data_IF_321567357000
#
_entry.id   IF_321567357000
#
_cell.length_a   1.000
_cell.length_b   1.000
_cell.length_c   1.000
_cell.angle_alpha   90.00
_cell.angle_beta   90.00
_cell.angle_gamma   90.00
#
_symmetry.space_group_name_H-M   'P 1'
#
loop_
_entity.id
_entity.type
_entity.pdbx_description
1 polymer ?
#
# COMPACT_ATOMS: atom_id res chain seq x y z
N UNK A 1 20.70 8.79 -5.93
CA UNK A 1 19.29 9.05 -5.50
C UNK A 1 18.84 8.54 -4.48
N UNK A 2 19.70 9.03 -3.30
CA UNK A 2 19.53 8.30 -2.03
C UNK A 2 18.65 9.10 -1.08
N UNK A 3 18.98 10.48 -1.10
CA UNK A 3 17.84 11.45 -0.75
C UNK A 3 16.46 11.61 -0.65
N UNK A 4 15.89 11.37 -2.19
CA UNK A 4 14.63 11.97 -2.63
C UNK A 4 14.03 9.92 -1.86
N UNK A 5 14.74 8.78 -2.43
CA UNK A 5 13.94 7.80 -2.06
C UNK A 5 13.83 7.50 -0.45
N UNK A 6 14.63 8.53 0.25
CA UNK A 6 14.80 8.35 2.09
C UNK A 6 13.76 8.49 2.13
N UNK A 7 13.61 10.01 1.94
CA UNK A 7 12.30 11.49 1.86
C UNK A 7 11.03 10.55 1.81
N UNK A 8 10.51 10.21 0.95
CA UNK A 8 9.31 9.21 -0.12
C UNK A 8 9.43 7.84 1.06
N UNK A 9 10.49 7.16 1.70
CA UNK A 9 10.57 5.89 2.62
C UNK A 9 10.29 6.96 3.72
N UNK A 10 10.64 7.28 4.37
CA UNK A 10 10.81 7.84 5.85
C UNK A 10 9.18 8.70 6.45
N UNK A 11 8.78 9.25 5.21
CA UNK A 11 7.48 10.02 5.41
C UNK A 11 6.10 9.31 4.95
N UNK A 12 6.26 7.46 4.66
CA UNK A 12 5.64 6.87 3.98
C UNK A 12 4.93 6.03 5.27
N UNK A 13 6.29 6.14 6.22
CA UNK A 13 6.39 5.33 7.51
C UNK A 13 6.14 5.87 8.78
N UNK A 14 5.96 7.13 8.93
CA UNK A 14 5.59 8.20 10.10
C UNK A 14 4.29 7.87 10.73
N UNK A 15 4.13 7.62 11.78
CA UNK A 15 2.40 8.14 12.40
C UNK A 15 2.67 9.98 12.36
N UNK A 16 1.93 10.46 10.93
CA UNK A 16 2.00 11.95 11.16
C UNK A 16 0.90 12.84 11.95
N UNK A 17 -0.04 11.63 12.57
CA UNK A 17 -1.25 12.29 13.36
C UNK A 17 -0.71 12.41 15.01
N UNK A 18 0.34 11.62 15.29
CA UNK A 18 0.84 11.09 16.31
C UNK A 18 2.53 11.96 17.05
N UNK A 19 2.44 12.87 15.83
CA UNK A 19 3.99 13.80 15.68
C UNK A 19 3.88 15.14 15.48
N UNK A 20 4.25 15.85 15.89
CA UNK A 20 4.84 17.36 15.75
C UNK A 20 6.48 17.24 15.05
N UNK A 21 5.94 18.16 14.09
CA UNK A 21 7.23 18.22 13.08
C UNK A 21 7.82 19.74 13.31
N UNK A 22 8.63 19.42 14.64
CA UNK A 22 9.38 21.18 14.70
C UNK A 22 11.02 21.23 13.87
N UNK A 23 10.78 22.47 12.61
CA UNK A 23 11.93 22.49 11.85
C UNK A 23 12.75 23.30 12.93
N UNK A 24 12.41 23.75 14.24
CA UNK A 24 13.80 24.96 14.62
C UNK A 24 13.81 24.23 15.55
N UNK A 25 13.42 22.66 16.23
CA UNK A 25 14.14 21.36 16.65
C UNK A 25 14.91 20.49 15.61
N UNK A 26 14.62 20.74 14.50
CA UNK A 26 15.20 19.97 13.24
C UNK A 26 14.48 18.32 13.94
N UNK A 27 13.39 17.97 14.29
CA UNK A 27 12.94 16.52 14.49
C UNK A 27 11.49 16.46 14.34
N UNK A 28 10.91 15.20 14.52
CA UNK A 28 9.45 14.57 15.12
C UNK A 28 9.63 15.01 16.52
N UNK A 29 9.09 15.18 16.79
CA UNK A 29 8.37 14.92 18.29
C UNK A 29 7.16 14.83 18.61
N UNK A 30 7.13 13.08 19.41
CA UNK A 30 6.13 13.11 20.35
C UNK A 30 5.14 14.27 20.16
N UNK A 31 3.92 14.24 19.86
CA UNK A 31 2.68 15.15 20.46
C UNK A 31 2.13 15.14 21.70
N UNK A 32 2.69 16.69 21.32
CA UNK A 32 1.77 17.09 23.81
C UNK A 32 0.81 17.14 23.64
N UNK A 33 0.83 17.13 25.23
CA UNK A 33 -0.90 17.07 25.48
C UNK A 33 -1.22 18.50 25.08
N UNK A 34 -2.77 18.18 24.79
CA UNK A 34 -3.06 19.67 24.61
C UNK A 34 -3.14 21.15 25.51
N UNK A 35 -2.51 20.70 26.87
CA UNK A 35 -2.32 22.03 27.63
C UNK A 35 -1.45 22.47 27.58
N UNK A 36 -0.42 21.98 27.01
CA UNK A 36 1.22 22.64 26.62
C UNK A 36 1.30 23.11 25.43
N UNK A 37 0.50 23.00 24.57
CA UNK A 37 0.46 23.72 22.64
C UNK A 37 0.69 24.86 22.69
N UNK A 38 0.67 25.90 23.70
CA UNK A 38 0.84 27.14 23.71
C UNK A 38 0.07 27.89 22.35
N UNK A 39 -1.20 27.17 22.09
CA UNK A 39 -2.19 27.74 21.15
C UNK A 39 -2.14 26.94 19.70
N UNK A 40 -0.72 26.06 19.80
CA UNK A 40 -1.00 25.47 18.35
C UNK A 40 -1.98 24.49 18.64
N UNK A 41 -2.82 24.30 17.19
CA UNK A 41 -3.76 23.36 16.78
C UNK A 41 -3.32 22.28 16.43
N UNK A 42 -3.04 21.31 16.85
CA UNK A 42 -2.83 19.52 16.28
C UNK A 42 -3.72 19.35 15.69
N UNK A 43 -3.26 18.98 13.96
CA UNK A 43 -4.49 18.27 12.92
C UNK A 43 -3.96 16.73 12.97
N UNK A 44 -4.61 16.09 12.08
CA UNK A 44 -3.85 14.83 11.28
C UNK A 44 -2.63 15.03 10.77
N UNK A 45 -1.83 16.15 10.40
CA UNK A 45 -0.63 16.59 9.93
C UNK A 45 -0.38 17.90 11.06
N UNK A 46 0.61 17.69 11.88
CA UNK A 46 1.36 18.97 12.78
C UNK A 46 2.42 19.25 12.01
N UNK A 47 2.90 20.25 11.32
CA UNK A 47 4.46 21.16 11.09
C UNK A 47 4.31 22.55 11.81
N UNK A 48 5.14 22.60 12.54
CA UNK A 48 5.35 23.80 13.24
C UNK A 48 5.82 24.99 12.52
N UNK A 49 5.47 25.83 13.01
CA UNK A 49 6.35 27.42 11.70
C UNK A 49 7.48 27.75 12.50
N UNK A 50 8.30 27.71 11.75
CA UNK A 50 10.03 28.06 12.40
C UNK A 50 10.15 29.25 13.16
N UNK A 51 8.80 30.22 13.16
CA UNK A 51 8.89 31.44 13.77
C UNK A 51 7.73 31.52 14.96
N UNK A 52 6.63 31.44 14.53
CA UNK A 52 5.61 31.62 14.99
C UNK A 52 5.13 29.96 15.52
N UNK A 53 5.76 29.77 16.84
CA UNK A 53 5.36 28.04 17.22
C UNK A 53 4.15 27.92 17.62
N UNK A 54 3.25 28.92 17.91
CA UNK A 54 1.90 28.66 17.75
C UNK A 54 0.85 27.99 16.68
N UNK A 55 1.56 28.41 15.44
CA UNK A 55 0.99 28.22 14.08
C UNK A 55 1.39 26.84 13.97
N UNK A 56 0.85 26.43 13.56
CA UNK A 56 0.60 24.88 12.58
C UNK A 56 0.19 25.55 10.84
N UNK A 57 1.62 25.05 9.90
CA UNK A 57 1.59 25.34 8.60
C UNK A 57 0.54 24.82 8.11
N UNK A 58 0.67 23.02 8.75
CA UNK A 58 -0.44 22.41 7.75
C UNK A 58 -1.95 21.87 8.52
N UNK A 59 -2.09 22.98 9.30
CA UNK A 59 -3.84 22.83 10.22
C UNK A 59 -4.88 22.91 9.25
N UNK A 60 -4.68 22.99 7.84
CA UNK A 60 -5.79 23.04 6.90
C UNK A 60 -5.81 21.56 6.14
N UNK A 61 -4.52 20.72 6.22
CA UNK A 61 -4.66 19.67 6.05
C UNK A 61 -5.63 18.17 6.53
N UNK A 62 -6.42 17.75 5.32
CA UNK A 62 -8.02 16.63 6.30
C UNK A 62 -7.00 15.56 5.83
N UNK A 63 -7.84 14.33 6.84
CA UNK A 63 -6.91 13.30 7.20
C UNK A 63 -7.07 12.30 6.11
N UNK A 64 -7.82 12.76 5.22
CA UNK A 64 -7.84 12.15 3.46
C UNK A 64 -6.33 12.55 2.59
N UNK A 65 -6.13 13.28 2.85
CA UNK A 65 -4.83 14.61 2.05
C UNK A 65 -3.52 13.61 2.58
N UNK A 66 -3.79 13.27 4.36
CA UNK A 66 -2.37 12.50 4.70
C UNK A 66 -2.39 11.51 4.32
N UNK A 67 -3.70 10.65 4.54
CA UNK A 67 -3.07 9.13 3.81
C UNK A 67 -3.36 9.23 2.49
N UNK A 68 -3.48 10.25 1.46
CA UNK A 68 -3.15 10.26 0.08
C UNK A 68 -2.11 10.44 0.09
N UNK A 69 -1.18 11.69 0.74
CA UNK A 69 0.54 11.58 1.15
C UNK A 69 0.89 10.69 1.30
N UNK A 70 0.67 9.90 2.35
CA UNK A 70 1.46 8.47 2.75
C UNK A 70 1.50 7.62 1.91
N UNK A 71 -0.12 7.55 0.85
CA UNK A 71 0.69 6.77 0.04
C UNK A 71 0.78 6.70 -1.17
N UNK A 72 1.13 7.96 -1.88
CA UNK A 72 2.19 8.06 -2.97
C UNK A 72 3.44 8.59 -2.29
N UNK A 73 3.73 8.45 -0.82
CA UNK A 73 5.28 8.36 -0.44
C UNK A 73 5.45 6.82 -0.79
N UNK A 74 4.84 6.37 -0.10
CA UNK A 74 5.08 4.90 -0.28
C UNK A 74 5.29 4.43 -1.54
N UNK A 75 4.30 4.47 -2.74
CA UNK A 75 4.74 4.20 -4.16
C UNK A 75 5.96 4.87 -4.83
N UNK A 76 5.87 6.38 -4.42
CA UNK A 76 6.88 6.92 -4.37
C UNK A 76 8.44 6.57 -4.42
N UNK A 77 8.38 6.04 -3.04
CA UNK A 77 9.94 5.14 -2.65
C UNK A 77 9.74 3.86 -3.40
N UNK A 78 9.17 3.27 -3.89
CA UNK A 78 9.29 1.38 -4.66
C UNK A 78 9.83 2.33 -5.45
N UNK A 79 9.37 3.01 -6.65
CA UNK A 79 9.76 3.95 -7.67
C UNK A 79 10.90 4.41 -7.67
N UNK A 80 11.77 4.91 -7.06
CA UNK A 80 12.91 5.18 -7.01
C UNK A 80 14.26 4.08 -6.65
N UNK A 81 13.54 3.45 -6.28
CA UNK A 81 14.47 2.00 -5.74
C UNK A 81 13.82 0.86 -7.22
N UNK A 82 13.50 1.55 -8.26
CA UNK A 82 13.24 0.57 -9.45
C UNK A 82 14.51 1.26 -10.36
N UNK A 83 14.58 0.22 -11.54
CA UNK A 83 15.77 -0.12 -12.32
C UNK A 83 15.32 1.40 -13.20
N UNK A 84 13.38 1.57 -13.57
CA UNK A 84 13.57 2.56 -14.46
C UNK A 84 13.64 3.79 -14.10
N UNK A 85 13.99 4.14 -12.69
CA UNK A 85 14.14 5.44 -12.14
C UNK A 85 15.64 5.49 -12.38
N UNK A 86 16.51 4.43 -11.62
CA UNK A 86 18.16 4.19 -10.99
C UNK A 86 18.75 4.25 -12.88
N UNK A 87 17.98 3.70 -13.86
CA UNK A 87 19.00 3.53 -15.05
C UNK A 87 18.18 4.59 -16.17
N UNK A 88 19.48 5.25 -16.96
CA UNK A 88 18.64 6.01 -18.03
C UNK A 88 18.24 5.08 -19.34
N UNK A 89 16.71 5.29 -19.94
CA UNK A 89 15.97 4.47 -20.94
C UNK A 89 17.10 5.21 -22.20
N UNK A 90 17.66 3.88 -23.15
CA UNK A 90 18.22 4.30 -24.44
C UNK A 90 17.00 4.05 -25.39
N UNK A 91 15.19 4.18 -24.92
CA UNK A 91 14.77 3.99 -26.05
C UNK A 91 13.21 5.15 -25.67
N UNK A 92 13.58 6.50 -25.62
CA UNK A 92 12.85 7.65 -25.39
C UNK A 92 11.81 7.56 -24.32
N UNK A 93 11.90 6.25 -23.22
CA UNK A 93 10.79 5.55 -22.84
C UNK A 93 11.25 6.83 -21.16
N UNK A 94 10.13 7.22 -20.50
CA UNK A 94 10.39 8.26 -19.46
C UNK A 94 11.09 7.55 -17.90
N UNK A 95 12.37 8.18 -17.57
CA UNK A 95 12.90 7.87 -16.52
C UNK A 95 13.41 8.61 -15.41
N UNK A 96 13.43 7.93 -14.21
CA UNK A 96 14.30 9.07 -13.57
C UNK A 96 12.94 9.35 -12.90
N UNK A 97 13.21 10.89 -12.62
CA UNK A 97 12.25 12.41 -12.02
C UNK A 97 10.87 12.04 -12.94
N UNK A 98 11.42 11.97 -14.03
CA UNK A 98 9.58 12.30 -15.35
C UNK A 98 9.21 11.23 -14.85
N UNK A 99 9.06 9.84 -14.26
CA UNK A 99 8.57 8.85 -13.91
C UNK A 99 7.61 9.04 -12.25
N UNK A 100 8.11 9.62 -11.39
CA UNK A 100 7.32 10.60 -10.42
C UNK A 100 6.56 11.88 -11.09
N UNK A 101 6.54 12.72 -11.69
CA UNK A 101 5.90 13.24 -12.65
C UNK A 101 4.95 13.06 -13.58
N UNK A 102 5.34 12.12 -14.26
CA UNK A 102 4.18 11.71 -14.93
C UNK A 102 3.42 10.70 -14.32
N UNK A 103 2.26 11.03 -13.85
CA UNK A 103 1.37 10.02 -13.72
C UNK A 103 1.05 8.84 -14.73
N UNK A 104 1.07 8.16 -14.21
CA UNK A 104 0.39 6.45 -15.04
C UNK A 104 -1.12 6.79 -15.60
N UNK A 105 -0.89 7.13 -17.05
CA UNK A 105 -2.02 7.23 -18.05
C UNK A 105 -3.28 6.16 -18.20
N UNK A 106 -4.37 5.85 -17.61
CA UNK A 106 -5.19 4.85 -17.71
C UNK A 106 -5.07 3.79 -18.66
N UNK A 107 -4.43 4.12 -19.82
CA UNK A 107 -3.81 2.94 -20.97
C UNK A 107 -2.47 3.64 -21.22
N UNK A 108 -1.42 3.04 -20.99
CA UNK A 108 0.01 2.96 -21.20
C UNK A 108 0.38 1.03 -21.44
N UNK A 109 0.54 0.48 -22.67
CA UNK A 109 0.50 -0.46 -23.59
C UNK A 109 2.20 -0.45 -23.12
N UNK A 110 3.02 -0.64 -21.98
CA UNK A 110 3.94 -1.45 -21.33
C UNK A 110 3.57 -2.71 -20.55
N UNK A 111 4.02 -3.96 -20.73
CA UNK A 111 3.55 -5.50 -20.39
C UNK A 111 4.78 -5.33 -18.81
N UNK A 112 3.46 -5.70 -18.05
CA UNK A 112 4.19 -6.82 -16.22
C UNK A 112 4.90 -5.84 -15.34
N UNK A 113 3.56 -5.04 -14.59
CA UNK A 113 4.52 -4.61 -13.24
C UNK A 113 2.59 -4.51 -12.60
N UNK A 114 2.18 -6.03 -12.06
CA UNK A 114 0.72 -6.00 -11.76
C UNK A 114 0.99 -5.75 -10.26
N UNK A 115 -0.42 -4.31 -10.01
CA UNK A 115 -0.97 -4.32 -8.87
C UNK A 115 -0.86 -2.56 -8.31
N UNK A 116 -1.00 -1.29 -9.10
CA UNK A 116 -1.16 -0.03 -8.18
C UNK A 116 -2.31 0.80 -8.71
N UNK A 117 -3.30 -0.15 -9.53
CA UNK A 117 -4.67 0.61 -9.97
C UNK A 117 -5.62 1.20 -8.73
N UNK A 118 -4.95 2.36 -8.14
CA UNK A 118 -6.13 2.91 -7.49
C UNK A 118 -6.60 2.76 -6.09
N UNK A 119 -5.80 2.14 -5.18
CA UNK A 119 -5.83 1.95 -4.19
C UNK A 119 -6.82 3.08 -3.48
N UNK A 120 -7.99 2.83 -3.19
CA UNK A 120 -8.87 4.49 -2.68
C UNK A 120 -9.44 3.98 -1.72
N UNK A 121 -8.77 4.73 -0.32
CA UNK A 121 -9.29 4.91 1.09
C UNK A 121 -10.30 5.24 1.27
N UNK A 122 -11.17 4.15 1.86
CA UNK A 122 -12.25 4.73 2.69
C UNK A 122 -12.28 5.08 3.74
N UNK A 123 -12.57 5.64 4.44
CA UNK A 123 -12.67 6.26 5.82
C UNK A 123 -14.07 5.84 6.16
N UNK A 124 -13.60 4.73 7.29
CA UNK A 124 -14.76 3.74 8.26
C UNK A 124 -14.67 4.88 9.26
N UNK A 125 -16.02 5.13 9.46
CA UNK A 125 -16.83 5.63 10.76
C UNK A 125 -16.61 4.85 12.09
N UNK A 126 -15.74 5.31 12.71
CA UNK A 126 -15.10 4.80 14.02
C UNK A 126 -16.30 5.11 15.00
N UNK A 127 -17.33 4.63 15.75
CA UNK A 127 -17.92 5.38 17.39
C UNK A 127 -16.88 5.82 18.19
N UNK A 128 -16.51 6.88 18.42
CA UNK A 128 -15.73 7.57 19.29
C UNK A 128 -14.15 7.36 19.12
N UNK A 129 -12.84 8.59 19.18
CA UNK A 129 -11.42 8.05 18.96
C UNK A 129 -12.16 7.56 20.91
N UNK A 130 -11.47 5.83 20.69
CA UNK A 130 -10.68 4.63 21.82
C UNK A 130 -11.25 3.72 21.80
N UNK A 131 -12.92 3.64 20.93
CA UNK A 131 -13.35 2.40 21.44
C UNK A 131 -13.44 1.20 20.58
N UNK A 132 -12.70 1.24 19.43
CA UNK A 132 -12.66 -0.19 18.53
C UNK A 132 -10.93 -0.52 18.70
N UNK A 133 -10.96 -1.60 18.95
CA UNK A 133 -9.73 -2.41 18.60
C UNK A 133 -9.47 -2.30 17.33
N UNK A 134 -8.35 -2.36 16.41
CA UNK A 134 -7.96 -2.33 15.16
C UNK A 134 -8.34 -3.94 14.63
N UNK A 135 -8.64 -4.56 15.63
CA UNK A 135 -8.49 -6.18 15.65
C UNK A 135 -10.44 -6.38 15.05
N UNK A 136 -10.88 -5.90 15.88
CA UNK A 136 -12.97 -5.72 15.43
C UNK A 136 -12.73 -5.14 14.36
N UNK A 137 -12.28 -3.90 13.74
CA UNK A 137 -12.71 -3.52 12.42
C UNK A 137 -11.84 -4.30 11.48
N UNK A 138 -10.85 -4.75 11.16
CA UNK A 138 -10.54 -5.93 10.47
C UNK A 138 -11.38 -7.11 10.36
N UNK A 139 -12.00 -7.56 11.77
CA UNK A 139 -12.53 -8.57 11.62
C UNK A 139 -14.31 -8.10 10.85
N UNK A 140 -14.71 -7.30 11.29
CA UNK A 140 -15.41 -6.69 10.96
C UNK A 140 -15.65 -6.50 8.94
N UNK A 141 -14.78 -5.97 8.87
CA UNK A 141 -14.15 -5.88 7.29
C UNK A 141 -14.01 -7.12 6.77
N UNK A 142 -13.95 -7.95 6.79
CA UNK A 142 -13.46 -9.50 6.16
C UNK A 142 -14.59 -9.72 6.49
N UNK A 143 -15.24 -9.72 7.24
CA UNK A 143 -17.21 -10.32 7.52
C UNK A 143 -17.73 -9.55 6.42
N UNK A 144 -17.78 -8.72 5.97
CA UNK A 144 -18.93 -7.75 5.06
C UNK A 144 -17.70 -8.35 3.62
N UNK A 145 -16.83 -8.15 3.48
CA UNK A 145 -15.77 -9.43 2.27
C UNK A 145 -16.88 -10.27 1.77
N UNK A 146 -16.26 -11.09 3.18
CA UNK A 146 -16.51 -12.71 2.50
C UNK A 146 -17.96 -13.31 2.71
N UNK A 147 -18.70 -12.86 3.73
CA UNK A 147 -20.45 -13.17 4.13
C UNK A 147 -21.20 -12.04 3.18
N UNK A 148 -21.24 -10.93 3.47
CA UNK A 148 -21.93 -9.85 2.84
C UNK A 148 -21.41 -10.29 1.15
N UNK A 149 -20.26 -9.71 0.67
CA UNK A 149 -20.36 -9.77 -0.53
C UNK A 149 -19.40 -10.74 -1.55
N UNK A 150 -18.98 -12.10 -0.81
CA UNK A 150 -18.83 -13.19 -1.73
C UNK A 150 -17.19 -13.15 -1.85
N UNK A 151 -16.44 -12.31 -1.64
CA UNK A 151 -14.91 -12.17 -2.03
C UNK A 151 -14.40 -12.90 -0.66
N UNK A 152 -13.40 -13.62 -1.74
CA UNK A 152 -11.97 -14.61 -1.13
C UNK A 152 -11.60 -13.12 -0.96
N UNK A 153 -11.03 -13.35 0.50
CA UNK A 153 -10.18 -13.00 1.05
C UNK A 153 -8.86 -13.29 1.92
N UNK A 154 -8.09 -13.91 0.74
CA UNK A 154 -6.39 -13.98 1.74
C UNK A 154 -5.46 -13.03 2.48
N UNK A 155 -5.68 -13.33 3.44
CA UNK A 155 -4.15 -12.59 4.19
C UNK A 155 -3.36 -12.63 3.41
N UNK A 156 -2.62 -11.36 3.29
CA UNK A 156 -0.97 -11.23 2.78
C UNK A 156 -0.11 -11.85 3.17
N UNK A 157 0.14 -13.53 3.80
CA UNK A 157 0.88 -13.84 4.01
C UNK A 157 2.40 -13.34 3.75
N UNK A 158 3.44 -13.63 4.35
CA UNK A 158 4.97 -13.05 3.98
C UNK A 158 5.26 -14.52 3.34
N UNK A 159 5.63 -14.17 1.90
CA UNK A 159 5.87 -15.01 0.92
C UNK A 159 7.32 -15.20 1.62
N UNK A 160 7.47 -16.07 2.41
CA UNK A 160 9.04 -16.51 2.75
C UNK A 160 9.11 -17.67 2.06
N UNK A 161 10.24 -17.69 1.04
CA UNK A 161 11.06 -18.61 1.21
C UNK A 161 10.91 -20.07 -0.19
N UNK A 162 11.28 -20.30 -1.08
CA UNK A 162 11.81 -20.96 -2.43
C UNK A 162 12.66 -22.72 -2.01
N UNK A 163 11.63 -23.29 -1.93
CA UNK A 163 12.38 -25.26 -1.50
C UNK A 163 11.71 -26.22 -2.26
N UNK A 164 11.97 -26.39 -3.71
CA UNK A 164 12.86 -27.35 -4.16
C UNK A 164 11.76 -28.71 -4.55
N UNK A 165 11.50 -29.47 -5.74
CA UNK A 165 10.76 -30.30 -5.75
C UNK A 165 11.07 -31.48 -5.97
N UNK A 166 10.35 -32.10 -4.76
CA UNK A 166 10.21 -33.34 -4.56
C UNK A 166 9.14 -34.41 -4.05
N UNK A 167 8.47 -35.39 -4.34
CA UNK A 167 7.89 -36.59 -3.33
C UNK A 167 6.09 -36.52 -3.18
N UNK A 168 5.60 -37.22 -4.15
CA UNK A 168 4.56 -38.04 -3.92
C UNK A 168 4.45 -38.74 -3.00
N UNK A 169 3.81 -38.80 -2.12
CA UNK A 169 2.95 -40.75 -1.11
C UNK A 169 1.70 -40.73 -1.49
N UNK A 170 1.77 -42.24 -1.78
CA UNK A 170 0.76 -43.05 -1.86
C UNK A 170 -0.51 -42.93 -1.83
N UNK A 171 -1.37 -43.41 -2.76
CA UNK A 171 -2.87 -44.04 -2.19
C UNK A 171 -3.75 -44.03 -1.69
N UNK A 172 -4.85 -43.29 -1.88
CA UNK A 172 -6.22 -43.94 -1.97
C UNK A 172 -7.14 -44.24 -2.79
N UNK A 173 -7.61 -44.97 -3.35
CA UNK A 173 -8.40 -45.18 -4.59
C UNK A 173 -9.83 -45.08 -4.33
N UNK A 174 -10.02 -44.72 -5.60
CA UNK A 174 -11.83 -44.77 -5.86
C UNK A 174 -12.00 -45.40 -7.22
N UNK A 175 -11.96 -46.33 -7.12
CA UNK A 175 -12.20 -47.20 -8.72
C UNK A 175 -13.81 -47.08 -8.90
N UNK A 176 -13.85 -46.07 -10.36
CA UNK A 176 -15.41 -46.72 -10.46
C UNK A 176 -15.08 -47.04 -12.01
N UNK A 177 -15.13 -48.19 -12.70
CA UNK A 177 -15.35 -49.01 -13.55
C UNK A 177 -16.70 -49.15 -14.03
N UNK A 178 -17.05 -48.96 -15.29
CA UNK A 178 -17.81 -49.15 -15.80
C UNK A 178 -17.45 -48.83 -17.52
N UNK A 179 -17.09 -49.74 -18.48
CA UNK A 179 -17.52 -50.36 -19.01
C UNK A 179 -18.24 -50.40 -20.95
N UNK A 180 -17.18 -50.23 -21.90
CA UNK A 180 -17.59 -50.69 -23.17
C UNK A 180 -18.18 -49.92 -24.75
N UNK A 181 -17.35 -49.97 -25.17
CA UNK A 181 -17.71 -50.05 -26.81
C UNK A 181 -16.72 -48.57 -27.91
N UNK A 182 -16.44 -48.84 -28.32
CA UNK A 182 -15.31 -49.93 -29.13
C UNK A 182 -16.37 -50.07 -30.46
N UNK A 183 -15.08 -49.65 -31.49
CA UNK A 183 -15.52 -49.65 -33.09
C UNK A 183 -14.62 -48.43 -33.99
N UNK A 184 -13.31 -48.85 -33.91
CA UNK A 184 -12.46 -49.05 -35.13
C UNK A 184 -13.54 -48.26 -36.79
N UNK A 185 -12.29 -47.88 -37.27
CA UNK A 185 -12.70 -47.19 -38.87
C UNK A 185 -11.69 -45.96 -39.05
N UNK A 186 -10.42 -46.51 -39.87
CA UNK A 186 -9.68 -46.58 -40.82
C UNK A 186 -10.17 -45.67 -42.03
N UNK A 187 -9.10 -44.76 -42.37
CA UNK A 187 -8.89 -44.57 -43.82
C UNK A 187 -9.44 -43.09 -44.68
N UNK A 188 -8.25 -41.57 -44.67
CA UNK A 188 -7.78 -41.89 -46.22
C UNK A 188 -8.03 -40.64 -46.57
N UNK A 189 -7.82 -39.37 -46.33
CA UNK A 189 -7.78 -38.55 -47.68
C UNK A 189 -6.62 -37.03 -47.07
#
# INVERSE_FOLDING_TARGET
ASLLAEFFSYFSTLDLGGLLLSPLEGRALPRPPPETLGGLRPGPLTLQDPFELSHNVAANVTPRTVSRFVRCCRDAARLCRGPEFLQRSRRGRAWGVMRLLLQPGPAGNCGDCGNSRGKFLIPIPLPSPGAAPHRRVCAAVGFVLTEVLGCGCEPRGESGDMGTPGQTPPGAGCHLEGVTGGSRGEFGA
#
